data_IF_647530909492
#
_entry.id   IF_647530909492
#
_cell.length_a   1.000
_cell.length_b   1.000
_cell.length_c   1.000
_cell.angle_alpha   90.00
_cell.angle_beta   90.00
_cell.angle_gamma   90.00
#
_symmetry.space_group_name_H-M   'P 1'
#
loop_
_entity.id
_entity.type
_entity.pdbx_description
1 polymer ?
#
# COMPACT_ATOMS: atom_id res chain seq x y z
N UNK A 1 -18.67 19.88 13.51
CA UNK A 1 -19.03 19.68 12.52
C UNK A 1 -18.74 19.28 10.98
N UNK A 2 -18.25 20.66 10.38
CA UNK A 2 -17.87 20.84 9.04
C UNK A 2 -16.48 20.55 8.94
N UNK A 3 -15.69 20.61 10.23
CA UNK A 3 -14.23 20.05 9.56
C UNK A 3 -14.10 18.95 10.24
N UNK A 4 -14.99 17.91 10.52
CA UNK A 4 -15.21 16.28 10.63
C UNK A 4 -15.39 15.93 9.48
N UNK A 5 -16.31 16.58 8.49
CA UNK A 5 -16.64 15.77 7.10
C UNK A 5 -15.77 16.61 6.45
N UNK A 6 -15.15 17.70 6.54
CA UNK A 6 -13.71 17.99 5.62
C UNK A 6 -12.68 16.62 5.55
N UNK A 7 -12.19 16.33 6.48
CA UNK A 7 -11.31 14.87 7.12
C UNK A 7 -11.75 13.96 6.55
N UNK A 8 -13.00 13.95 6.94
CA UNK A 8 -13.39 12.69 6.19
C UNK A 8 -13.04 12.35 4.41
N UNK A 9 -13.59 13.44 3.80
CA UNK A 9 -13.52 13.79 2.68
C UNK A 9 -11.96 13.40 2.16
N UNK A 10 -11.12 14.51 2.71
CA UNK A 10 -9.96 14.14 2.49
C UNK A 10 -9.37 12.71 2.80
N UNK A 11 -9.73 12.28 4.05
CA UNK A 11 -8.90 10.69 3.84
C UNK A 11 -9.06 10.06 2.98
N UNK A 12 -10.87 10.19 2.24
CA UNK A 12 -11.05 9.28 1.35
C UNK A 12 -10.31 9.40 0.27
N UNK A 13 -9.80 11.10 -0.34
CA UNK A 13 -8.88 10.52 -1.53
C UNK A 13 -7.74 10.53 -1.15
N UNK A 14 -7.66 10.81 -0.18
CA UNK A 14 -6.11 10.10 -0.28
C UNK A 14 -5.83 8.81 0.13
N UNK A 15 -7.05 7.49 0.46
CA UNK A 15 -6.98 6.23 0.15
C UNK A 15 -6.61 5.46 -1.26
N UNK A 16 -7.20 6.27 -2.19
CA UNK A 16 -6.62 6.30 -3.68
C UNK A 16 -4.86 5.90 -3.93
N UNK A 17 -4.86 6.97 -3.78
CA UNK A 17 -3.37 7.48 -4.06
C UNK A 17 -2.81 6.66 -3.51
N UNK A 18 -2.56 5.84 -1.73
CA UNK A 18 -1.75 5.09 -1.30
C UNK A 18 -2.23 3.69 -1.56
N UNK A 19 -3.19 3.14 -2.14
CA UNK A 19 -3.37 1.87 -2.88
C UNK A 19 -2.24 2.14 -4.14
N UNK A 20 -2.27 3.16 -5.25
CA UNK A 20 -1.74 3.01 -6.17
C UNK A 20 -0.16 2.74 -5.90
N UNK A 21 0.33 3.46 -4.85
CA UNK A 21 1.49 4.03 -4.55
C UNK A 21 2.16 1.79 -3.93
N UNK A 22 1.13 1.32 -3.12
CA UNK A 22 1.27 0.23 -2.92
C UNK A 22 1.40 -1.03 -3.78
N UNK A 23 0.87 -1.31 -5.04
CA UNK A 23 0.80 -1.89 -6.35
C UNK A 23 1.76 -1.65 -6.91
N UNK A 24 2.56 -0.07 -6.41
CA UNK A 24 3.91 -0.12 -7.32
C UNK A 24 4.81 -0.86 -6.55
N UNK A 25 4.65 -0.83 -5.14
CA UNK A 25 5.99 -1.53 -4.13
C UNK A 25 5.98 -2.56 -4.50
N UNK A 26 4.49 -3.49 -4.48
CA UNK A 26 4.44 -5.22 -4.76
C UNK A 26 5.15 -5.36 -6.18
N UNK A 27 4.69 -4.82 -7.15
CA UNK A 27 5.71 -4.52 -8.31
C UNK A 27 6.83 -4.51 -8.22
N UNK A 28 7.50 -3.68 -7.41
CA UNK A 28 8.94 -3.78 -7.52
C UNK A 28 9.63 -4.70 -6.78
N UNK A 29 8.82 -5.34 -5.77
CA UNK A 29 9.28 -6.54 -4.81
C UNK A 29 9.28 -7.63 -5.77
N UNK A 30 8.06 -7.95 -7.11
CA UNK A 30 7.85 -9.47 -7.45
C UNK A 30 9.46 -8.89 -8.35
N UNK A 31 9.82 -7.83 -8.99
CA UNK A 31 10.74 -7.36 -9.88
C UNK A 31 11.80 -7.66 -9.40
N UNK A 32 11.89 -8.04 -8.05
CA UNK A 32 13.48 -7.88 -7.27
C UNK A 32 14.37 -6.26 -7.47
N UNK A 33 13.59 -5.46 -7.43
CA UNK A 33 14.17 -4.18 -7.48
C UNK A 33 14.09 -3.95 -6.06
N UNK A 34 13.03 -3.84 -5.20
CA UNK A 34 12.87 -3.74 -3.86
C UNK A 34 12.32 -4.40 -2.58
N UNK A 35 12.80 -4.39 -1.67
CA UNK A 35 12.65 -5.68 -0.46
C UNK A 35 11.56 -5.14 0.02
N UNK A 36 10.58 -5.96 0.95
CA UNK A 36 9.77 -5.53 2.11
C UNK A 36 10.20 -4.19 2.90
N UNK A 37 11.32 -4.96 3.63
CA UNK A 37 11.48 -3.87 4.51
C UNK A 37 11.85 -1.94 3.75
N UNK A 38 11.93 -1.58 3.14
CA UNK A 38 11.65 -0.47 2.04
C UNK A 38 10.44 -0.05 1.89
N UNK A 39 9.56 -0.83 2.08
CA UNK A 39 7.89 -0.29 1.86
C UNK A 39 7.79 0.24 3.36
N UNK A 40 7.28 1.28 3.32
CA UNK A 40 6.66 2.95 4.32
C UNK A 40 5.90 1.90 5.14
N UNK A 41 5.61 1.71 6.54
CA UNK A 41 4.68 0.97 7.48
C UNK A 41 3.71 1.37 7.15
N UNK A 42 3.11 2.58 6.53
CA UNK A 42 1.58 3.02 6.76
C UNK A 42 1.35 1.80 5.33
N UNK A 43 1.99 1.57 4.48
CA UNK A 43 1.18 0.66 3.14
C UNK A 43 1.70 -0.94 3.59
N UNK A 44 2.27 -0.70 4.24
CA UNK A 44 2.98 -2.70 4.47
C UNK A 44 1.92 -3.83 4.21
N UNK A 45 0.76 -3.26 5.40
CA UNK A 45 -0.74 -3.89 5.65
C UNK A 45 -0.99 -4.50 3.58
N UNK A 46 -1.29 -3.41 3.38
CA UNK A 46 -1.95 -3.35 1.63
C UNK A 46 -0.90 -4.15 0.63
N UNK A 47 0.54 -3.54 0.75
CA UNK A 47 1.48 -4.41 -0.04
C UNK A 47 1.48 -6.41 0.49
N UNK A 48 1.29 -6.51 2.05
CA UNK A 48 1.12 -7.68 2.02
C UNK A 48 0.07 -8.03 1.66
N UNK A 49 -1.22 -7.66 1.53
CA UNK A 49 -2.17 -8.30 0.83
C UNK A 49 -2.24 -8.33 -0.77
N UNK A 50 -1.76 -7.78 -1.49
CA UNK A 50 -1.33 -7.56 -2.65
C UNK A 50 -0.33 -8.66 -3.02
N UNK A 51 0.50 -8.97 -2.34
CA UNK A 51 1.49 -10.07 -2.71
C UNK A 51 0.59 -11.37 -2.50
N UNK A 52 -0.08 -11.36 -1.66
CA UNK A 52 -0.64 -12.71 -0.89
C UNK A 52 -1.94 -12.82 -2.02
N UNK A 53 -2.35 -11.66 -2.54
CA UNK A 53 -3.18 -11.67 -3.96
C UNK A 53 -2.83 -12.20 -5.27
N UNK A 54 -1.08 -12.14 -5.41
CA UNK A 54 -0.67 -12.62 -6.38
C UNK A 54 0.31 -14.19 -6.10
N UNK A 55 -0.20 -14.44 -4.92
CA UNK A 55 0.24 -15.79 -4.76
C UNK A 55 1.62 -15.97 -4.44
N UNK A 56 2.22 -14.97 -3.55
CA UNK A 56 3.90 -14.88 -3.71
C UNK A 56 3.79 -13.95 -2.29
N UNK A 57 3.02 -14.36 -1.52
CA UNK A 57 3.26 -14.19 0.08
C UNK A 57 4.38 -14.33 1.14
N UNK A 58 5.58 -14.97 0.38
CA UNK A 58 6.89 -15.25 0.97
C UNK A 58 8.12 -13.62 0.51
N UNK A 59 7.67 -13.14 -0.46
CA UNK A 59 7.90 -11.79 -0.94
C UNK A 59 7.81 -10.86 0.43
N UNK A 60 7.24 -11.02 1.41
CA UNK A 60 6.68 -9.96 2.34
C UNK A 60 7.23 -10.69 3.75
N UNK A 61 8.36 -11.14 3.55
CA UNK A 61 9.34 -12.18 4.83
C UNK A 61 10.69 -11.31 4.71
#
# INVERSE_FOLDING_TARGET
>A
MVKALLFFFVRKIFREEVNEVAVIYATLIVKGKKTFDQVPERIQAQVKEILSDLDVPELAE
#
